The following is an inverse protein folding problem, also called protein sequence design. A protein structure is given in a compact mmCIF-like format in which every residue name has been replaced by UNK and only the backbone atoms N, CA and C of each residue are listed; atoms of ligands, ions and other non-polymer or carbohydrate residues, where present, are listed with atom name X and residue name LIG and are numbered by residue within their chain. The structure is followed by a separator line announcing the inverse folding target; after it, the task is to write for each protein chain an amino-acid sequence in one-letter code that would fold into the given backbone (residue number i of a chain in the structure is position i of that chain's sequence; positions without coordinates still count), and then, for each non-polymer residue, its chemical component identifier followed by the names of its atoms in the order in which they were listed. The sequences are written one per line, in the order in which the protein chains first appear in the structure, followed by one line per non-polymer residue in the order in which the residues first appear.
data_IF_027505596516
#
_entry.id   IF_027505596516
#
_cell.length_a   1.000
_cell.length_b   1.000
_cell.length_c   1.000
_cell.angle_alpha   90.00
_cell.angle_beta   90.00
_cell.angle_gamma   90.00
#
_symmetry.space_group_name_H-M   'P 1'
#
loop_
_entity.id
_entity.type
_entity.pdbx_description
1 polymer ?
#
# COMPACT_ATOMS: atom_id res chain seq x y z
N UNK A 1 -3.53 -29.42 -13.79
CA UNK A 1 -2.07 -28.97 -13.77
C UNK A 1 -1.87 -27.13 -13.34
N UNK A 2 -2.12 -26.48 -14.56
CA UNK A 2 -1.47 -25.27 -14.81
C UNK A 2 -1.96 -24.01 -13.97
N UNK A 3 -3.57 -24.89 -13.07
CA UNK A 3 -3.95 -23.59 -12.27
C UNK A 3 -3.17 -24.36 -11.20
N UNK A 4 -2.67 -25.17 -10.71
CA UNK A 4 -2.07 -25.06 -9.31
C UNK A 4 -0.90 -24.77 -8.79
N UNK A 5 -0.12 -24.78 -10.44
CA UNK A 5 1.57 -24.09 -10.27
C UNK A 5 1.70 -22.59 -10.26
N UNK A 6 -0.28 -22.32 -10.60
CA UNK A 6 -0.39 -20.70 -10.61
C UNK A 6 -0.55 -19.80 -9.24
N UNK A 7 -1.00 -21.11 -8.65
CA UNK A 7 -1.45 -20.60 -6.92
C UNK A 7 -0.38 -21.26 -6.57
N UNK A 8 0.72 -22.11 -6.66
CA UNK A 8 2.04 -22.10 -6.14
C UNK A 8 2.51 -20.82 -6.02
N UNK A 9 2.62 -20.17 -7.08
CA UNK A 9 3.59 -19.05 -7.48
C UNK A 9 2.95 -17.71 -7.06
N UNK A 10 1.65 -17.53 -6.94
CA UNK A 10 0.90 -16.22 -6.33
C UNK A 10 1.22 -17.30 -4.21
N UNK A 11 1.45 -17.88 -3.86
CA UNK A 11 1.67 -18.44 -2.39
C UNK A 11 3.36 -18.13 -1.97
N UNK A 12 3.94 -18.41 -2.82
CA UNK A 12 5.35 -18.00 -2.67
C UNK A 12 5.59 -16.85 -2.75
N UNK A 13 5.27 -15.84 -3.74
CA UNK A 13 5.32 -14.43 -3.61
C UNK A 13 4.88 -13.95 -2.40
N UNK A 14 3.71 -14.24 -2.07
CA UNK A 14 2.87 -13.40 -0.62
C UNK A 14 4.06 -14.18 0.19
N UNK A 15 4.14 -15.19 0.51
CA UNK A 15 4.75 -15.86 1.56
C UNK A 15 6.52 -14.58 1.49
N UNK A 16 7.39 -14.88 0.32
CA UNK A 16 8.01 -13.84 0.13
C UNK A 16 8.08 -12.50 0.50
N UNK A 17 7.02 -11.57 0.49
CA UNK A 17 6.40 -10.57 1.04
C UNK A 17 6.47 -10.67 2.27
N UNK A 18 5.79 -11.28 2.57
CA UNK A 18 5.44 -11.56 4.57
C UNK A 18 6.64 -11.67 4.94
N UNK A 19 7.92 -12.14 4.78
CA UNK A 19 9.15 -12.26 5.28
C UNK A 19 9.56 -11.13 5.25
N UNK A 20 10.13 -10.02 3.81
CA UNK A 20 9.79 -8.87 4.09
C UNK A 20 9.40 -7.73 4.96
N UNK A 21 8.04 -8.00 5.09
CA UNK A 21 7.12 -7.28 5.97
C UNK A 21 7.85 -7.44 7.44
N UNK A 22 7.71 -9.05 7.82
CA UNK A 22 8.07 -9.23 9.15
C UNK A 22 9.30 -8.96 9.73
N UNK A 23 10.47 -8.39 8.11
CA UNK A 23 11.64 -8.25 8.74
C UNK A 23 12.13 -6.58 9.03
N UNK A 24 11.47 -6.36 8.18
CA UNK A 24 11.07 -4.67 8.23
C UNK A 24 10.41 -4.66 9.67
N UNK A 25 9.55 -4.76 9.62
CA UNK A 25 8.68 -4.76 10.96
C UNK A 25 9.49 -4.87 12.25
N UNK A 26 9.97 -5.88 12.24
CA UNK A 26 11.30 -6.41 13.38
C UNK A 26 12.24 -5.18 13.81
N UNK A 27 12.65 -4.80 12.34
CA UNK A 27 13.61 -3.19 12.44
C UNK A 27 13.22 -2.47 12.29
N UNK A 28 11.83 -1.36 12.01
CA UNK A 28 10.71 -0.42 12.14
C UNK A 28 11.57 0.46 12.94
N UNK A 29 11.53 0.25 14.81
CA UNK A 29 12.00 0.80 15.84
C UNK A 29 13.25 1.65 15.46
N UNK A 30 14.30 0.67 15.06
CA UNK A 30 15.84 1.49 14.84
C UNK A 30 15.96 2.21 13.34
N UNK A 31 15.46 2.02 12.09
CA UNK A 31 15.66 2.05 10.94
C UNK A 31 14.71 3.86 10.71
N UNK A 32 13.76 3.95 11.37
CA UNK A 32 12.73 4.97 11.61
C UNK A 32 12.96 5.43 12.93
N UNK A 33 13.60 5.37 14.21
CA UNK A 33 13.58 6.00 15.26
C UNK A 33 13.64 7.65 14.69
N UNK A 34 14.76 7.94 13.93
CA UNK A 34 15.03 9.42 13.88
C UNK A 34 13.90 10.01 13.08
N UNK A 35 12.85 9.62 12.63
CA UNK A 35 11.39 10.09 11.98
C UNK A 35 10.20 9.98 13.01
N UNK A 36 10.42 9.54 13.72
CA UNK A 36 9.51 9.60 15.11
C UNK A 36 8.94 10.98 15.81
N UNK A 37 7.70 11.70 15.44
CA UNK A 37 7.83 13.04 15.97
C UNK A 37 8.39 13.47 17.15
N UNK A 38 9.38 14.48 17.70
CA UNK A 38 9.74 14.78 18.80
C UNK A 38 8.29 14.85 19.93
N UNK A 39 7.08 15.08 19.92
CA UNK A 39 6.32 15.99 20.56
C UNK A 39 5.29 14.66 20.65
N UNK A 40 4.78 14.52 21.75
CA UNK A 40 3.88 13.27 21.84
C UNK A 40 2.47 13.63 22.32
N UNK A 41 1.66 15.01 21.39
CA UNK A 41 0.18 15.77 21.07
C UNK A 41 -0.08 15.18 19.67
N UNK A 42 -1.75 15.00 20.56
CA UNK A 42 -2.44 14.58 19.51
C UNK A 42 -2.10 15.15 17.97
N UNK A 43 -2.07 16.51 18.34
CA UNK A 43 -2.21 17.28 16.99
C UNK A 43 -0.92 16.77 15.78
N UNK A 44 0.34 16.73 16.81
CA UNK A 44 1.47 16.29 15.86
C UNK A 44 1.57 14.89 15.38
N UNK A 45 1.22 14.04 16.34
CA UNK A 45 0.78 12.66 15.90
C UNK A 45 0.00 12.12 14.57
N UNK A 46 -1.19 12.92 14.30
CA UNK A 46 -1.73 13.16 13.06
C UNK A 46 -1.42 13.96 12.11
N UNK A 47 -0.53 14.88 12.36
CA UNK A 47 0.18 15.65 11.38
C UNK A 47 1.55 15.06 10.51
N UNK A 48 2.31 14.06 11.34
CA UNK A 48 3.20 12.68 10.95
C UNK A 48 2.04 11.85 10.35
N UNK A 49 0.86 11.29 10.85
CA UNK A 49 0.97 10.80 9.75
C UNK A 49 -0.23 11.12 8.69
N UNK A 50 -0.54 12.27 8.67
CA UNK A 50 -1.39 12.65 7.33
C UNK A 50 0.48 13.01 6.44
N UNK A 51 1.26 13.38 6.67
CA UNK A 51 2.55 13.69 6.13
C UNK A 51 3.25 12.46 5.12
N UNK A 52 2.83 11.52 5.70
CA UNK A 52 3.40 9.98 5.42
C UNK A 52 2.33 9.13 4.44
N UNK A 53 0.93 10.23 4.63
CA UNK A 53 -0.17 9.77 3.39
C UNK A 53 0.17 10.08 1.76
N UNK A 54 1.41 11.54 1.37
CA UNK A 54 1.87 11.71 0.51
C UNK A 54 2.29 10.29 -0.08
N UNK A 55 3.42 9.33 0.59
CA UNK A 55 3.95 8.38 0.11
C UNK A 55 2.86 7.13 -0.81
N UNK A 56 1.59 6.76 -0.56
CA UNK A 56 0.98 6.07 -1.19
C UNK A 56 -0.53 7.20 -2.51
N UNK A 57 -0.35 8.42 -1.87
CA UNK A 57 -1.25 9.96 -2.56
C UNK A 57 -0.40 9.96 -4.01
N UNK A 58 1.23 9.72 -4.02
CA UNK A 58 2.17 10.23 -4.95
C UNK A 58 2.02 8.68 -6.23
N UNK A 59 1.84 7.66 -5.36
CA UNK A 59 2.14 6.73 -6.26
C UNK A 59 0.29 6.33 -6.85
N UNK A 60 -0.41 6.84 -6.23
CA UNK A 60 -1.84 7.12 -7.14
C UNK A 60 -1.58 8.12 -7.79
N UNK A 61 -1.45 8.94 -7.72
CA UNK A 61 -1.21 10.09 -8.72
C UNK A 61 -0.40 9.69 -9.96
N UNK A 62 0.57 9.09 -9.53
CA UNK A 62 1.79 8.22 -10.58
C UNK A 62 0.30 7.83 -11.51
N UNK A 63 -0.36 6.92 -11.06
CA UNK A 63 -0.87 6.03 -12.07
C UNK A 63 -2.26 6.53 -12.74
N UNK A 64 -2.81 7.50 -11.73
CA UNK A 64 -3.39 8.10 -12.44
C UNK A 64 -3.31 9.11 -13.89
N UNK A 65 -2.39 9.55 -13.89
CA UNK A 65 -1.42 10.30 -14.88
C UNK A 65 -1.22 8.98 -15.99
N UNK A 66 -0.71 7.69 -15.53
CA UNK A 66 -0.23 7.13 -16.49
C UNK A 66 -1.42 6.57 -17.35
N UNK A 67 -2.60 6.37 -17.09
CA UNK A 67 -3.94 5.84 -17.45
C UNK A 67 -4.65 7.55 -18.25
N UNK A 68 -4.20 8.36 -17.68
CA UNK A 68 -4.72 10.05 -18.58
C UNK A 68 -4.07 10.21 -19.70
N UNK A 69 -2.89 9.59 -19.75
CA UNK A 69 -2.20 10.32 -21.40
C UNK A 69 -2.38 9.15 -22.20
N UNK A 70 -3.54 8.26 -22.23
CA UNK A 70 -4.27 7.80 -22.86
C UNK A 70 -4.90 8.36 -23.74
N UNK A 71 -6.12 9.47 -22.65
CA UNK A 71 -6.60 10.27 -23.19
C UNK A 71 -5.95 11.56 -24.41
N UNK A 72 -4.83 11.11 -25.04
CA UNK A 72 -3.88 12.41 -25.64
C UNK A 72 -3.75 11.43 -26.85
N UNK A 73 -4.19 10.58 -27.25
CA UNK A 73 -3.64 9.62 -27.83
C UNK A 73 -5.04 10.15 -29.35
N UNK A 74 -5.09 10.25 -30.79
CA UNK A 74 -6.09 10.33 -31.20
C UNK A 74 -7.71 9.72 -31.49
N UNK A 75 -7.32 8.52 -31.46
CA UNK A 75 -7.89 7.30 -31.77
C UNK A 75 -9.70 7.89 -30.49
N UNK A 76 -8.73 8.06 -29.22
CA UNK A 76 -9.36 8.22 -27.84
C UNK A 76 -9.71 9.97 -27.78
N UNK A 77 -9.47 10.98 -28.88
CA UNK A 77 -10.08 12.31 -28.57
C UNK A 77 -11.25 12.21 -29.62
N UNK A 78 -10.83 11.53 -31.08
CA UNK A 78 -12.20 11.20 -31.78
C UNK A 78 -13.32 10.24 -31.55
N UNK A 79 -13.30 9.89 -30.14
CA UNK A 79 -14.47 9.27 -30.04
C UNK A 79 -14.79 7.87 -30.66
N UNK A 80 -14.13 7.30 -31.41
CA UNK A 80 -13.62 5.92 -32.02
C UNK A 80 -13.84 4.73 -31.27
N UNK A 81 -14.60 3.82 -31.48
CA UNK A 81 -14.59 2.27 -31.22
C UNK A 81 -13.41 2.14 -30.57
N UNK A 82 -12.83 2.25 -29.27
CA UNK A 82 -11.46 2.30 -29.27
C UNK A 82 -11.12 0.61 -29.02
N UNK A 83 -9.95 0.47 -29.37
CA UNK A 83 -8.85 -1.02 -29.06
C UNK A 83 -8.72 -1.26 -27.81
N UNK A 84 -9.15 -2.31 -27.50
CA UNK A 84 -8.44 -2.72 -26.04
C UNK A 84 -7.82 -2.50 -25.85
N UNK A 85 -6.97 -1.68 -25.69
CA UNK A 85 -5.78 -1.36 -24.47
C UNK A 85 -5.21 -2.37 -22.85
N UNK A 86 -4.54 -3.15 -23.30
CA UNK A 86 -3.78 -3.86 -22.72
C UNK A 86 -3.26 -2.61 -21.28
N UNK A 87 -2.71 -1.90 -21.60
CA UNK A 87 -1.84 -1.25 -20.79
C UNK A 87 -2.74 0.14 -20.07
N UNK A 88 -4.10 0.45 -20.46
CA UNK A 88 -4.83 1.15 -20.02
C UNK A 88 -5.78 0.25 -19.21
N UNK A 89 -5.89 -1.33 -19.58
CA UNK A 89 -6.76 -1.70 -18.60
C UNK A 89 -5.67 -1.94 -17.09
N UNK A 90 -4.40 -1.97 -17.05
CA UNK A 90 -3.43 -2.63 -16.16
C UNK A 90 -3.64 -0.87 -15.57
N UNK A 91 -3.48 -0.37 -15.69
CA UNK A 91 -3.61 0.89 -14.89
C UNK A 91 -4.93 1.47 -14.55
N UNK A 92 -5.50 1.24 -14.94
CA UNK A 92 -6.81 1.40 -14.30
C UNK A 92 -7.39 0.16 -13.38
N UNK A 93 -7.12 -0.87 -13.48
CA UNK A 93 -6.98 -2.05 -12.34
C UNK A 93 -5.75 -1.35 -11.36
N UNK A 94 -4.90 -1.07 -11.69
CA UNK A 94 -4.21 -0.78 -10.59
C UNK A 94 -4.24 0.81 -9.99
N UNK A 95 -4.95 1.70 -10.03
CA UNK A 95 -5.79 2.45 -9.92
C UNK A 95 -6.81 2.31 -8.94
N UNK A 96 -7.42 1.67 -9.28
CA UNK A 96 -8.78 1.31 -8.44
C UNK A 96 -7.98 0.55 -7.07
N UNK A 97 -7.08 -0.40 -7.37
CA UNK A 97 -6.66 -1.32 -6.27
C UNK A 97 -5.29 -0.53 -5.37
N UNK A 98 -5.29 0.93 -5.79
CA UNK A 98 -4.33 1.44 -4.95
C UNK A 98 -5.03 2.87 -4.01
N UNK A 99 -5.94 2.93 -5.07
CA UNK A 99 -7.20 4.12 -4.07
C UNK A 99 -7.71 2.36 -2.68
N UNK A 100 -8.43 1.58 -2.93
CA UNK A 100 -8.65 0.69 -1.94
C UNK A 100 -7.14 1.09 -0.72
N UNK A 101 -5.94 0.36 -1.36
CA UNK A 101 -5.34 0.34 -0.37
C UNK A 101 -4.46 1.44 -0.03
N UNK A 102 -4.96 2.75 -0.42
CA UNK A 102 -4.75 4.06 0.23
C UNK A 102 -5.91 4.46 0.81
N UNK A 103 -6.87 3.94 0.92
CA UNK A 103 -7.94 4.47 2.04
C UNK A 103 -7.76 3.37 2.75
N UNK A 104 -7.23 2.42 3.05
CA UNK A 104 -7.39 1.35 4.50
C UNK A 104 -5.97 1.71 4.75
N UNK A 105 -5.05 2.32 4.20
CA UNK A 105 -3.49 2.65 4.68
C UNK A 105 -3.84 4.25 5.71
N UNK A 106 -4.72 4.89 4.98
CA UNK A 106 -5.23 6.26 5.96
C UNK A 106 -6.04 5.85 7.28
N UNK A 107 -6.98 5.35 7.09
CA UNK A 107 -7.08 4.29 8.47
C UNK A 107 -6.41 3.75 9.58
N UNK A 108 -5.68 2.91 9.19
CA UNK A 108 -4.52 2.45 9.91
C UNK A 108 -3.67 3.44 10.44
N UNK A 109 -3.06 4.20 9.98
CA UNK A 109 -1.75 5.53 10.22
C UNK A 109 -2.98 6.09 11.23
N UNK A 110 -3.54 6.65 10.29
CA UNK A 110 -4.35 7.81 11.43
C UNK A 110 -4.58 7.16 12.64
N UNK A 111 -5.83 5.83 12.88
CA UNK A 111 -5.73 5.05 14.06
C UNK A 111 -4.64 4.94 14.90
N UNK A 112 -3.22 4.22 14.28
CA UNK A 112 -2.34 4.07 15.01
C UNK A 112 -1.57 5.69 15.62
N UNK A 113 -1.59 6.55 14.64
CA UNK A 113 -1.66 7.69 15.34
C UNK A 113 -2.05 8.63 16.37
N UNK A 114 -3.75 7.93 16.56
CA UNK A 114 -4.57 8.40 18.08
C UNK A 114 -4.10 7.17 19.00
N UNK A 115 -3.63 5.95 18.90
CA UNK A 115 -4.53 4.64 19.85
C UNK A 115 -2.65 4.31 20.33
N UNK A 116 -1.95 4.40 19.05
CA UNK A 116 -0.53 3.33 19.12
C UNK A 116 0.53 3.99 20.55
N UNK A 117 1.50 3.69 21.14
CA UNK A 117 2.47 4.00 21.95
C UNK A 117 3.08 4.58 20.90
N UNK A 118 3.99 6.13 21.78
CA UNK A 118 4.59 6.99 20.93
C UNK A 118 5.52 6.40 20.19
N UNK A 119 6.19 5.29 20.75
CA UNK A 119 7.39 4.57 19.79
C UNK A 119 6.83 3.94 18.46
N UNK A 120 6.02 3.21 18.90
CA UNK A 120 5.21 2.87 17.68
C UNK A 120 4.53 3.40 16.54
N UNK A 121 4.93 4.59 16.53
CA UNK A 121 4.80 5.56 15.40
C UNK A 121 5.71 5.58 14.15
N UNK A 122 7.28 4.92 14.47
CA UNK A 122 8.01 4.11 13.46
C UNK A 122 7.81 3.01 12.91
N UNK A 123 6.44 2.68 13.03
CA UNK A 123 5.57 1.80 12.07
C UNK A 123 5.18 2.25 10.37
N UNK A 124 4.50 3.76 11.39
CA UNK A 124 4.22 4.94 9.66
C UNK A 124 4.77 4.84 8.62
N UNK A 125 5.90 5.22 8.99
CA UNK A 125 7.33 5.21 7.99
C UNK A 125 7.49 3.80 6.99
N UNK A 126 7.63 3.33 8.08
CA UNK A 126 8.16 1.69 8.13
C UNK A 126 7.10 1.08 6.57
N UNK A 127 5.79 1.28 7.12
CA UNK A 127 4.62 1.19 6.14
C UNK A 127 4.32 1.64 4.68
N UNK A 128 5.21 3.07 5.20
CA UNK A 128 4.98 4.06 4.01
C UNK A 128 5.72 3.51 2.69
N UNK A 129 7.30 3.42 3.55
CA UNK A 129 8.21 2.92 2.39
C UNK A 129 7.56 1.09 1.76
N UNK A 130 7.06 -0.14 2.75
CA UNK A 130 6.60 -0.88 1.92
C UNK A 130 5.46 -0.46 1.10
N UNK A 131 4.62 0.29 1.28
CA UNK A 131 3.65 0.91 0.39
C UNK A 131 4.35 0.72 -1.03
N UNK A 132 5.11 2.02 -1.29
CA UNK A 132 5.91 2.89 -2.23
C UNK A 132 6.31 1.58 -3.38
N UNK A 133 7.12 0.44 -2.07
CA UNK A 133 7.53 -0.48 -2.84
C UNK A 133 7.01 -1.44 -3.34
N UNK A 134 5.94 -2.00 -2.30
CA UNK A 134 5.08 -2.41 -2.89
C UNK A 134 3.99 -2.61 -4.28
N UNK A 135 3.97 -0.80 -4.03
CA UNK A 135 3.01 -0.41 -5.70
C UNK A 135 4.23 -0.43 -6.51
N UNK A 136 5.11 -0.27 -6.96
CA UNK A 136 6.39 -0.35 -7.77
C UNK A 136 6.41 -1.54 -8.35
N UNK A 137 6.63 -2.53 -7.45
CA UNK A 137 6.46 -3.99 -7.77
C UNK A 137 5.62 -4.79 -8.10
N UNK A 138 4.03 -4.31 -7.89
CA UNK A 138 2.90 -4.78 -8.38
C UNK A 138 2.90 -4.28 -9.94
N UNK A 139 3.14 -2.91 -10.01
CA UNK A 139 2.89 -2.26 -11.87
C UNK A 139 4.08 -3.26 -12.65
N UNK A 140 4.92 -3.14 -12.24
CA UNK A 140 6.44 -3.57 -12.80
C UNK A 140 5.70 -5.30 -12.95
N UNK A 141 5.70 -6.09 -11.78
CA UNK A 141 4.91 -7.67 -12.04
C UNK A 141 4.07 -7.92 -12.88
N UNK A 142 3.07 -6.64 -13.39
CA UNK A 142 1.57 -6.77 -13.48
C UNK A 142 2.09 -6.80 -15.33
N UNK A 143 2.74 -5.66 -15.81
CA UNK A 143 3.42 -4.71 -16.89
C UNK A 143 4.22 -6.81 -17.54
N UNK A 144 4.99 -7.43 -16.66
CA UNK A 144 5.63 -8.47 -17.30
C UNK A 144 4.77 -9.85 -17.04
N UNK A 145 3.90 -9.92 -16.17
CA UNK A 145 3.14 -11.41 -15.87
C UNK A 145 1.97 -10.85 -14.79
N UNK A 146 0.52 -11.13 -15.49
CA UNK A 146 -0.45 -10.85 -14.39
C UNK A 146 -0.50 -11.44 -13.24
N UNK A 147 0.66 -12.49 -12.90
CA UNK A 147 0.20 -13.27 -11.88
C UNK A 147 1.54 -13.01 -10.93
N UNK A 148 2.91 -11.93 -11.55
CA UNK A 148 3.98 -11.49 -10.79
C UNK A 148 4.04 -10.31 -9.90
N UNK A 149 2.38 -9.47 -10.19
CA UNK A 149 1.69 -8.70 -8.98
C UNK A 149 1.19 -9.12 -7.29
N UNK A 150 1.69 -9.95 -7.61
CA UNK A 150 1.29 -10.99 -5.71
C UNK A 150 2.19 -10.35 -4.71
N UNK A 151 3.33 -10.29 -5.01
CA UNK A 151 4.29 -10.03 -4.19
C UNK A 151 4.19 -8.36 -3.90
N UNK A 152 4.03 -7.38 -4.60
CA UNK A 152 4.06 -5.89 -4.42
C UNK A 152 2.32 -6.02 -3.91
N UNK A 153 1.36 -6.54 -4.22
CA UNK A 153 0.24 -6.88 -3.43
C UNK A 153 0.40 -7.19 -2.07
N UNK A 154 1.06 -8.36 -1.62
CA UNK A 154 1.43 -8.55 -0.23
C UNK A 154 2.31 -7.69 0.74
N UNK A 155 3.01 -6.97 -0.17
CA UNK A 155 4.37 -6.11 0.72
C UNK A 155 3.09 -4.99 1.13
N UNK A 156 2.12 -4.56 0.15
CA UNK A 156 1.08 -3.32 0.79
C UNK A 156 0.87 -3.58 1.57
N UNK A 157 -0.15 -4.90 1.54
CA UNK A 157 -1.60 -5.11 2.16
C UNK A 157 -1.28 -5.89 3.66
N UNK A 158 -0.32 -6.59 3.55
CA UNK A 158 0.18 -7.20 4.95
C UNK A 158 0.47 -6.44 5.96
N UNK A 159 1.21 -5.03 6.17
CA UNK A 159 1.43 -4.39 7.09
C UNK A 159 0.29 -3.48 7.41
N UNK A 160 -0.87 -2.76 6.56
CA UNK A 160 -1.78 -2.23 6.51
C UNK A 160 -2.95 -3.14 7.82
N UNK A 161 -3.00 -4.16 6.91
CA UNK A 161 -4.34 -5.26 7.91
C UNK A 161 -3.52 -5.77 9.42
N UNK A 162 -1.82 -5.73 9.17
CA UNK A 162 -2.05 -6.04 10.34
C UNK A 162 -2.39 -4.87 11.22
N UNK A 163 -2.16 -3.88 11.18
CA UNK A 163 -2.08 -2.32 11.56
C UNK A 163 -3.63 -2.32 11.70
N UNK A 164 -4.49 -2.62 11.05
CA UNK A 164 -6.07 -2.56 11.33
C UNK A 164 -6.56 -3.32 12.31
N UNK A 165 -5.85 -4.36 12.14
CA UNK A 165 -6.35 -6.18 12.52
C UNK A 165 -6.10 -5.55 14.69
N UNK A 166 -5.08 -4.72 14.81
CA UNK A 166 -4.27 -4.08 15.68
C UNK A 166 -5.06 -3.19 16.43
N UNK A 167 -5.34 -2.50 15.78
CA UNK A 167 -6.79 -1.00 16.10
C UNK A 167 -8.19 -1.67 16.43
N UNK A 168 -8.67 -2.79 15.70
CA UNK A 168 -9.66 -3.35 16.24
C UNK A 168 -9.86 -4.32 17.70
N UNK A 169 -8.18 -4.96 17.67
CA UNK A 169 -8.22 -5.94 19.11
C UNK A 169 -7.71 -4.49 20.08
N UNK A 170 -7.53 -3.63 19.77
CA UNK A 170 -6.65 -2.40 21.20
C UNK A 170 -8.40 -1.61 21.32
N UNK A 171 -8.74 -1.52 20.09
CA UNK A 171 -10.17 -1.03 20.90
C UNK A 171 -11.49 -1.84 21.75
N UNK A 172 -11.54 -3.41 21.41
CA UNK A 172 -12.26 -4.10 21.85
C UNK A 172 -11.78 -4.13 23.41
N UNK A 173 -10.43 -4.51 23.31
CA UNK A 173 -9.72 -4.62 24.75
C UNK A 173 -10.22 -3.44 25.42
N UNK A 174 -10.68 -2.06 25.13
CA UNK A 174 -10.80 -1.27 25.89
C UNK A 174 -12.08 -0.76 26.63
N UNK A 175 -12.86 -1.60 25.63
CA UNK A 175 -14.34 -1.68 26.08
C UNK A 175 -14.90 -2.97 26.83
N UNK A 176 -13.82 -4.34 26.99
CA UNK A 176 -14.67 -5.11 27.03
C UNK A 176 -14.45 -5.50 29.09
N UNK A 177 -14.93 -3.78 29.66
CA UNK A 177 -14.80 -3.70 31.03
C UNK A 177 -15.38 -2.97 31.48
#
# INVERSE_FOLDING_TARGET
MEFRRKQLLVVAQSAAAAMVVVAIGWHASSLFAATVPPADDLATRLAFAVRWLLAPGCTLLAGVQVAAGRGLHPDAIDGTPTPKSHALEIALRYNRNTVEQTLLAAIAWLGLAVSAPHAALAFVPAMAALFVVGRVAFWIGYLVYPIARAFGMALTALPTIAADAWLVAHWLGAHAG
#
